data_IF_470668265333
#
_entry.id   IF_470668265333
#
_cell.length_a   1.000
_cell.length_b   1.000
_cell.length_c   1.000
_cell.angle_alpha   90.00
_cell.angle_beta   90.00
_cell.angle_gamma   90.00
#
_symmetry.space_group_name_H-M   'P 1'
#
loop_
_entity.id
_entity.type
_entity.pdbx_description
1 polymer ?
#
# COMPACT_ATOMS: atom_id res chain seq x y z
N UNK A 1 19.73 12.52 40.32
CA UNK A 1 18.47 11.64 40.24
C UNK A 1 18.37 9.96 39.87
N UNK A 2 17.63 9.63 40.11
CA UNK A 2 17.47 8.39 40.11
C UNK A 2 17.27 7.17 39.02
N UNK A 3 18.05 6.84 37.86
CA UNK A 3 17.83 6.33 36.64
C UNK A 3 17.43 4.73 36.85
N UNK A 4 16.28 4.42 36.25
CA UNK A 4 15.92 2.99 36.17
C UNK A 4 16.62 2.16 35.11
N UNK A 5 17.55 0.66 35.40
CA UNK A 5 17.88 -0.02 34.53
C UNK A 5 16.67 -0.73 34.73
N UNK A 6 16.46 -0.90 32.76
CA UNK A 6 15.29 -1.56 32.39
C UNK A 6 15.81 -3.03 32.07
N UNK A 7 15.16 -4.27 32.01
CA UNK A 7 15.31 -5.22 31.39
C UNK A 7 16.11 -4.82 29.72
N UNK A 8 16.42 -5.39 29.59
CA UNK A 8 16.62 -4.99 28.05
C UNK A 8 15.88 -5.75 26.96
N UNK A 9 16.22 -5.79 25.56
CA UNK A 9 14.69 -6.76 24.30
C UNK A 9 16.91 -7.25 23.77
N UNK A 10 17.83 -8.35 24.07
CA UNK A 10 18.72 -9.04 23.67
C UNK A 10 18.44 -9.53 22.44
N UNK A 11 17.04 -9.65 21.83
CA UNK A 11 16.85 -9.97 20.43
C UNK A 11 15.66 -9.55 20.29
N UNK A 12 16.07 -9.36 18.37
CA UNK A 12 14.76 -8.52 17.60
C UNK A 12 13.02 -9.03 18.31
N UNK A 13 13.03 -10.16 18.45
CA UNK A 13 11.85 -11.30 19.07
C UNK A 13 11.93 -11.69 20.64
N UNK A 14 12.38 -10.91 21.22
CA UNK A 14 12.34 -11.41 22.82
C UNK A 14 11.15 -10.19 23.35
N UNK A 15 10.39 -10.83 23.95
CA UNK A 15 9.32 -10.05 24.88
C UNK A 15 9.18 -10.22 26.48
N UNK A 16 10.60 -11.22 26.40
CA UNK A 16 10.47 -12.14 28.12
C UNK A 16 11.73 -12.60 27.81
N UNK A 17 12.69 -12.70 29.06
CA UNK A 17 13.91 -13.60 29.27
C UNK A 17 13.98 -13.79 31.27
N UNK A 18 14.96 -14.27 31.43
CA UNK A 18 15.31 -14.91 32.59
C UNK A 18 16.30 -14.04 33.13
N UNK A 19 16.65 -12.95 34.03
CA UNK A 19 17.78 -12.80 34.80
C UNK A 19 18.47 -13.60 35.69
N UNK A 20 19.23 -14.37 35.41
CA UNK A 20 20.50 -15.49 35.22
C UNK A 20 20.91 -15.63 36.27
N UNK A 21 21.69 -14.29 36.46
CA UNK A 21 22.82 -14.01 37.59
C UNK A 21 23.21 -11.80 37.57
N UNK A 22 23.41 -11.28 38.44
CA UNK A 22 24.17 -10.65 38.55
C UNK A 22 25.41 -10.74 39.22
N UNK A 23 25.94 -9.14 38.45
CA UNK A 23 27.85 -9.46 38.15
C UNK A 23 28.13 -7.96 39.39
N UNK A 24 27.18 -7.29 39.64
CA UNK A 24 27.41 -5.88 40.55
C UNK A 24 26.02 -6.46 41.65
N UNK A 25 26.53 -5.69 42.83
CA UNK A 25 25.17 -5.46 44.06
C UNK A 25 24.98 -4.70 44.58
N UNK A 26 24.19 -4.03 45.48
CA UNK A 26 23.67 -2.81 45.55
C UNK A 26 24.59 -2.20 46.72
N UNK A 27 25.00 -1.23 46.20
CA UNK A 27 26.15 -0.45 46.70
C UNK A 27 27.46 0.07 45.50
N UNK A 28 27.46 -1.25 44.60
CA UNK A 28 28.37 -1.17 43.33
C UNK A 28 28.63 -0.02 42.77
N UNK A 29 29.57 1.01 42.35
CA UNK A 29 29.68 1.85 41.29
C UNK A 29 29.67 1.32 39.97
N UNK A 30 29.52 1.39 38.78
CA UNK A 30 29.47 1.05 37.64
C UNK A 30 29.72 2.42 36.96
N UNK A 31 30.04 1.86 35.28
CA UNK A 31 30.68 2.81 34.01
C UNK A 31 29.62 2.48 33.34
N UNK A 32 29.64 3.10 32.64
CA UNK A 32 28.84 2.80 31.21
C UNK A 32 29.73 1.62 30.11
N UNK A 33 28.75 0.73 29.56
CA UNK A 33 29.89 -0.39 29.08
C UNK A 33 30.50 -1.54 30.18
N UNK A 34 29.61 -1.51 31.72
CA UNK A 34 30.73 -2.60 32.07
C UNK A 34 29.19 -3.56 32.23
N UNK A 35 29.86 -4.53 32.19
CA UNK A 35 28.61 -5.91 32.35
C UNK A 35 27.67 -5.85 33.86
N UNK A 36 26.59 -6.18 33.53
CA UNK A 36 26.09 -5.56 35.22
C UNK A 36 25.33 -6.92 35.35
N UNK A 37 24.83 -8.13 34.57
CA UNK A 37 23.76 -9.24 34.69
C UNK A 37 24.42 -10.21 33.49
N UNK A 38 24.19 -11.52 34.31
CA UNK A 38 23.39 -12.26 32.93
C UNK A 38 22.25 -12.14 32.47
N UNK A 39 21.98 -12.63 31.23
CA UNK A 39 20.24 -12.71 30.96
C UNK A 39 20.15 -14.04 29.94
N UNK A 40 19.35 -14.90 30.32
CA UNK A 40 18.60 -16.05 29.42
C UNK A 40 17.94 -15.77 28.78
N UNK A 41 17.95 -15.95 27.39
CA UNK A 41 16.96 -16.00 26.74
C UNK A 41 16.54 -17.05 25.90
N UNK A 42 15.29 -17.29 24.99
CA UNK A 42 15.00 -18.74 24.49
C UNK A 42 16.02 -19.47 23.44
N UNK A 43 17.12 -18.47 23.59
CA UNK A 43 18.46 -18.89 22.17
C UNK A 43 19.61 -19.13 23.21
N UNK A 44 20.07 -18.27 23.79
CA UNK A 44 21.78 -18.07 24.55
C UNK A 44 21.41 -17.25 26.10
N UNK A 45 22.35 -17.60 26.82
CA UNK A 45 22.55 -16.47 27.88
C UNK A 45 23.74 -15.57 27.29
N UNK A 46 23.24 -14.46 27.53
CA UNK A 46 23.76 -13.10 27.03
C UNK A 46 24.05 -12.09 28.05
N UNK A 47 25.52 -11.38 27.93
CA UNK A 47 26.16 -10.37 28.94
C UNK A 47 25.26 -9.43 28.87
N UNK A 48 24.74 -8.41 29.54
CA UNK A 48 24.09 -7.19 29.86
C UNK A 48 25.57 -6.12 30.38
N UNK A 49 25.42 -4.67 29.57
CA UNK A 49 25.88 -3.57 30.10
C UNK A 49 25.44 -2.59 30.73
N UNK A 50 25.57 -2.34 31.54
CA UNK A 50 25.57 -0.66 31.94
C UNK A 50 25.38 0.50 30.80
N UNK A 51 24.37 0.84 30.69
CA UNK A 51 24.45 2.17 29.72
C UNK A 51 24.77 3.32 30.45
N UNK A 52 24.40 4.11 31.78
CA UNK A 52 24.69 4.34 32.44
C UNK A 52 25.92 4.49 33.09
N UNK A 53 26.47 5.76 33.75
CA UNK A 53 27.18 5.53 34.95
C UNK A 53 26.67 6.24 36.31
N UNK A 54 26.83 5.16 37.22
CA UNK A 54 26.45 5.48 38.91
C UNK A 54 26.65 4.12 39.60
N UNK A 55 25.87 4.68 41.06
CA UNK A 55 25.83 3.70 41.89
C UNK A 55 24.81 2.93 41.98
N UNK A 56 24.92 1.35 42.02
CA UNK A 56 23.31 0.94 42.19
C UNK A 56 23.29 0.56 42.99
N UNK A 57 21.80 1.24 43.34
CA UNK A 57 21.00 2.04 44.70
C UNK A 57 20.08 1.08 44.91
N UNK A 58 19.43 0.00 44.36
CA UNK A 58 18.68 -1.09 45.04
C UNK A 58 18.20 -2.44 43.43
N UNK A 59 18.37 -3.34 43.99
CA UNK A 59 18.17 -4.48 42.94
C UNK A 59 16.48 -4.39 42.61
N UNK A 60 15.98 -4.75 41.60
CA UNK A 60 14.20 -4.83 41.70
C UNK A 60 13.83 -6.41 41.59
N UNK A 61 14.69 -6.88 40.94
CA UNK A 61 14.31 -8.26 40.36
C UNK A 61 15.57 -9.11 40.68
N UNK A 62 15.33 -10.28 41.30
CA UNK A 62 16.48 -10.98 42.22
C UNK A 62 17.10 -12.15 40.75
N UNK A 63 17.89 -12.31 41.48
CA UNK A 63 18.68 -13.78 40.60
C UNK A 63 17.77 -14.77 40.37
N UNK A 64 18.17 -15.12 39.25
CA UNK A 64 16.95 -16.76 38.64
C UNK A 64 15.68 -16.13 38.42
N UNK A 65 15.16 -14.94 38.22
CA UNK A 65 13.26 -14.61 38.02
C UNK A 65 13.54 -15.26 36.74
N UNK A 66 12.50 -15.81 36.44
CA UNK A 66 12.21 -15.72 35.11
C UNK A 66 10.91 -15.01 34.59
N UNK A 67 10.70 -15.26 33.69
CA UNK A 67 9.30 -14.35 32.49
C UNK A 67 9.32 -12.61 32.66
N UNK A 68 10.72 -12.21 33.31
CA UNK A 68 10.78 -10.85 32.91
C UNK A 68 10.74 -10.36 31.98
N UNK A 69 9.66 -9.65 32.08
CA UNK A 69 9.30 -8.71 30.49
C UNK A 69 10.12 -7.82 30.27
N UNK A 70 10.36 -7.23 28.61
CA UNK A 70 11.62 -6.03 28.34
C UNK A 70 10.71 -4.93 28.70
N UNK A 71 11.97 -3.92 28.88
CA UNK A 71 11.37 -2.50 29.48
C UNK A 71 11.03 -2.61 31.01
N UNK A 72 10.45 -3.70 31.66
CA UNK A 72 10.54 -3.85 32.98
C UNK A 72 11.86 -3.02 34.32
N UNK A 73 11.89 -2.51 34.80
CA UNK A 73 12.69 -1.97 35.97
C UNK A 73 13.15 -3.10 36.87
N UNK A 74 14.59 -3.96 36.46
CA UNK A 74 15.03 -4.35 37.34
C UNK A 74 16.67 -4.33 38.41
N UNK A 75 16.61 -2.68 38.25
CA UNK A 75 17.24 -2.43 39.54
C UNK A 75 17.54 -0.29 39.12
N UNK A 76 17.98 -0.18 40.26
CA UNK A 76 18.00 1.53 39.88
C UNK A 76 19.50 2.07 40.31
N UNK A 77 19.70 2.82 39.54
CA UNK A 77 20.90 3.61 39.86
C UNK A 77 21.02 4.81 40.28
N UNK A 78 21.64 5.26 41.28
CA UNK A 78 21.67 7.02 42.37
C UNK A 78 23.12 7.36 41.87
N UNK A 79 23.30 8.48 41.62
CA UNK A 79 24.25 9.53 41.37
C UNK A 79 24.84 9.44 42.46
N UNK A 80 26.16 10.11 42.47
CA UNK A 80 27.48 9.98 43.80
C UNK A 80 27.00 10.45 44.43
N UNK A 81 26.25 10.42 46.01
CA UNK A 81 25.81 11.24 46.99
C UNK A 81 24.38 11.32 47.15
N UNK A 82 23.81 10.54 46.42
CA UNK A 82 22.01 10.37 46.90
C UNK A 82 21.70 9.19 47.54
N UNK A 83 21.03 9.45 48.30
CA UNK A 83 20.82 7.83 49.22
C UNK A 83 19.60 7.55 48.46
N UNK A 84 19.15 6.40 48.54
CA UNK A 84 18.17 5.30 47.99
C UNK A 84 16.51 5.65 48.41
N UNK A 85 16.11 6.60 48.86
CA UNK A 85 15.13 6.46 49.25
C UNK A 85 13.99 6.54 47.97
N UNK A 86 13.92 5.14 47.47
CA UNK A 86 12.80 5.22 46.69
C UNK A 86 11.59 6.17 47.12
N UNK A 87 11.13 7.10 47.39
CA UNK A 87 9.73 7.63 47.19
C UNK A 87 9.07 6.85 46.38
N UNK A 88 8.00 6.27 46.89
CA UNK A 88 6.92 5.54 46.50
C UNK A 88 6.03 6.43 45.40
N UNK A 89 5.62 6.13 44.64
CA UNK A 89 5.13 7.58 43.53
C UNK A 89 3.34 7.90 44.60
N UNK A 90 3.73 9.12 44.62
CA UNK A 90 2.85 9.82 45.05
C UNK A 90 1.72 9.55 44.35
N UNK A 91 0.49 8.43 45.10
CA UNK A 91 -1.26 9.07 44.62
C UNK A 91 -1.17 9.79 43.71
N UNK A 92 -1.40 9.96 42.27
CA UNK A 92 -2.18 11.22 41.93
C UNK A 92 -3.64 11.69 42.23
N UNK A 93 -3.91 12.42 42.47
CA UNK A 93 -4.99 12.80 43.07
C UNK A 93 -6.20 12.00 42.34
N UNK A 94 -7.21 11.63 43.01
CA UNK A 94 -8.44 10.88 42.70
C UNK A 94 -8.91 11.42 41.48
N UNK A 95 -8.84 11.15 40.24
CA UNK A 95 -9.38 11.44 39.10
C UNK A 95 -10.94 11.06 39.74
N UNK A 96 -11.55 12.04 38.97
CA UNK A 96 -13.33 11.68 39.12
C UNK A 96 -13.54 10.52 38.12
N UNK A 97 -14.65 9.81 38.74
CA UNK A 97 -14.49 8.44 38.21
C UNK A 97 -15.24 8.62 37.07
N UNK A 98 -14.08 7.73 36.10
CA UNK A 98 -14.18 7.83 34.51
C UNK A 98 -15.54 7.03 34.39
N UNK A 99 -16.66 7.28 33.54
CA UNK A 99 -18.05 6.41 33.31
C UNK A 99 -17.45 5.45 32.77
N UNK A 100 -18.16 4.35 33.79
CA UNK A 100 -18.20 3.00 34.29
C UNK A 100 -17.57 2.62 32.66
N UNK A 101 -16.39 1.54 31.82
CA UNK A 101 -16.34 0.93 31.18
C UNK A 101 -17.48 -0.12 30.82
N UNK A 102 -17.88 -0.12 29.39
CA UNK A 102 -19.22 -0.74 29.37
C UNK A 102 -18.84 -2.35 29.90
N UNK A 103 -19.46 -2.74 30.52
CA UNK A 103 -19.49 -4.37 30.88
C UNK A 103 -19.18 -4.92 29.67
N UNK A 104 -18.42 -6.30 29.63
CA UNK A 104 -17.55 -7.39 28.59
C UNK A 104 -19.02 -8.04 28.35
N UNK A 105 -19.13 -7.50 26.52
CA UNK A 105 -20.39 -8.15 25.87
C UNK A 105 -20.03 -9.41 26.30
N UNK A 106 -20.94 -10.35 26.62
CA UNK A 106 -20.78 -11.62 26.58
C UNK A 106 -19.95 -12.32 25.28
N UNK A 107 -19.90 -12.97 25.01
CA UNK A 107 -18.94 -13.93 23.72
C UNK A 107 -20.32 -13.62 22.56
N UNK A 108 -20.44 -12.75 21.79
CA UNK A 108 -21.50 -13.01 20.56
C UNK A 108 -21.48 -14.28 20.16
N UNK A 109 -22.39 -15.48 20.01
CA UNK A 109 -22.53 -16.55 19.23
C UNK A 109 -22.03 -15.88 17.97
N UNK A 110 -20.95 -16.75 17.16
CA UNK A 110 -20.80 -16.59 15.97
C UNK A 110 -22.41 -16.62 14.92
N UNK A 111 -21.77 -15.49 14.45
CA UNK A 111 -23.12 -15.02 13.64
C UNK A 111 -22.95 -16.13 11.87
N UNK A 112 -23.99 -16.72 11.61
CA UNK A 112 -24.23 -17.63 10.54
C UNK A 112 -23.09 -16.59 8.87
N UNK A 113 -22.66 -17.46 8.55
CA UNK A 113 -22.50 -17.19 7.31
C UNK A 113 -23.68 -16.40 6.19
N UNK A 114 -22.66 -15.38 5.78
CA UNK A 114 -23.61 -14.95 5.20
C UNK A 114 -23.12 -15.09 3.03
N UNK A 115 -24.43 -14.96 2.32
CA UNK A 115 -24.18 -15.60 0.73
C UNK A 115 -23.37 -14.14 0.41
N UNK A 116 -22.18 -15.08 -0.32
CA UNK A 116 -21.77 -13.99 -1.60
C UNK A 116 -22.21 -13.43 -2.36
N UNK A 117 -22.13 -12.34 -3.14
CA UNK A 117 -23.03 -12.19 -4.45
C UNK A 117 -22.01 -11.04 -5.23
N UNK A 118 -21.53 -11.73 -6.03
CA UNK A 118 -20.66 -11.17 -6.96
C UNK A 118 -21.35 -10.28 -7.89
N UNK A 119 -20.98 -9.12 -8.41
CA UNK A 119 -21.44 -8.34 -9.63
C UNK A 119 -21.04 -8.66 -10.86
N UNK A 120 -21.67 -9.04 -11.90
CA UNK A 120 -21.87 -9.17 -13.33
C UNK A 120 -20.67 -8.40 -13.59
N UNK A 121 -19.19 -8.63 -14.69
CA UNK A 121 -18.75 -7.21 -15.54
C UNK A 121 -19.48 -6.10 -15.67
N UNK A 122 -18.58 -5.39 -16.55
CA UNK A 122 -19.04 -4.29 -17.17
C UNK A 122 -19.41 -4.44 -18.53
N UNK A 123 -19.84 -5.56 -18.94
CA UNK A 123 -20.10 -5.93 -20.60
C UNK A 123 -21.17 -6.87 -20.59
N UNK A 124 -22.17 -6.77 -21.91
CA UNK A 124 -23.02 -7.47 -22.18
C UNK A 124 -23.56 -8.84 -21.76
N UNK A 125 -24.32 -9.69 -20.83
CA UNK A 125 -24.12 -10.85 -20.56
C UNK A 125 -24.15 -11.63 -21.75
N UNK A 126 -23.52 -12.96 -21.28
CA UNK A 126 -22.93 -13.64 -23.44
C UNK A 126 -21.89 -13.58 -23.83
N UNK A 127 -21.39 -12.16 -23.70
CA UNK A 127 -20.10 -12.02 -24.54
C UNK A 127 -19.08 -13.26 -24.30
N UNK A 128 -18.83 -13.54 -25.41
CA UNK A 128 -17.28 -14.58 -25.49
C UNK A 128 -16.58 -14.26 -24.42
N UNK A 129 -16.21 -14.93 -23.57
CA UNK A 129 -14.42 -14.50 -22.86
C UNK A 129 -13.20 -15.36 -23.20
N UNK A 130 -12.53 -14.93 -22.96
CA UNK A 130 -10.49 -15.49 -23.24
C UNK A 130 -10.26 -15.14 -21.93
N UNK A 131 -10.28 -16.78 -21.55
CA UNK A 131 -8.41 -16.60 -20.52
C UNK A 131 -7.53 -15.69 -20.29
N UNK A 132 -7.17 -14.43 -19.66
CA UNK A 132 -5.63 -14.02 -20.45
C UNK A 132 -5.08 -13.63 -18.76
N UNK A 133 -4.09 -13.93 -18.79
CA UNK A 133 -2.93 -13.17 -17.90
C UNK A 133 -2.88 -11.61 -18.15
N UNK A 134 -2.98 -10.53 -17.14
CA UNK A 134 -2.73 -9.12 -16.77
C UNK A 134 -1.56 -8.27 -18.20
N UNK A 135 -0.82 -9.71 -18.24
CA UNK A 135 0.37 -9.04 -19.18
C UNK A 135 -0.14 -9.15 -20.70
N UNK A 136 -0.58 -10.83 -20.85
CA UNK A 136 -1.43 -10.55 -22.25
C UNK A 136 -1.95 -9.30 -22.98
N UNK A 137 -2.82 -9.20 -21.37
CA UNK A 137 -4.01 -7.92 -21.88
C UNK A 137 -3.50 -6.95 -22.24
N UNK A 138 -2.81 -6.36 -21.50
CA UNK A 138 -1.88 -4.99 -21.78
C UNK A 138 -1.03 -5.00 -22.88
N UNK A 139 -0.57 -6.08 -23.55
CA UNK A 139 0.08 -6.49 -24.92
C UNK A 139 -0.74 -6.23 -25.77
N UNK A 140 -2.35 -6.93 -25.89
CA UNK A 140 -3.21 -6.83 -26.96
C UNK A 140 -3.77 -5.39 -26.96
N UNK A 141 -4.13 -4.81 -25.56
CA UNK A 141 -4.92 -3.76 -25.93
C UNK A 141 -3.70 -2.33 -26.64
N UNK A 142 -2.25 -2.38 -26.61
CA UNK A 142 -1.14 -2.05 -27.51
C UNK A 142 -1.37 -2.04 -28.81
N UNK A 143 -1.23 -3.56 -28.77
CA UNK A 143 -1.21 -4.29 -30.31
C UNK A 143 -2.78 -3.70 -31.31
N UNK A 144 -3.66 -3.60 -30.52
CA UNK A 144 -5.01 -3.30 -31.14
C UNK A 144 -5.27 -2.30 -31.43
N UNK A 145 -4.48 -0.71 -31.08
CA UNK A 145 -4.54 0.18 -30.33
C UNK A 145 -3.52 0.95 -32.14
N UNK A 146 -2.20 0.11 -31.92
CA UNK A 146 -1.05 0.39 -32.83
C UNK A 146 -1.56 -0.15 -34.17
N UNK A 147 -2.78 -1.02 -34.01
CA UNK A 147 -2.88 -1.73 -35.74
C UNK A 147 -4.22 -0.80 -35.93
N UNK A 148 -4.81 0.25 -35.51
CA UNK A 148 -5.98 0.87 -35.57
C UNK A 148 -5.10 2.71 -35.98
N UNK A 149 -4.46 2.65 -35.38
CA UNK A 149 -4.03 4.06 -35.17
C UNK A 149 -2.22 3.86 -35.63
N UNK A 150 -1.72 4.73 -36.89
CA UNK A 150 -0.58 4.63 -37.15
C UNK A 150 0.22 5.87 -36.20
N UNK A 151 -0.41 6.83 -35.41
CA UNK A 151 0.63 7.46 -34.70
C UNK A 151 0.65 6.99 -33.54
N UNK A 152 0.46 5.91 -32.87
CA UNK A 152 0.38 5.06 -31.90
C UNK A 152 1.72 4.58 -31.82
N UNK A 153 2.93 4.37 -30.97
CA UNK A 153 3.81 4.24 -31.10
C UNK A 153 4.76 3.91 -29.38
N UNK A 154 5.82 2.30 -29.37
CA UNK A 154 5.68 2.34 -27.92
C UNK A 154 7.68 2.95 -27.66
N UNK A 155 7.59 3.25 -26.87
CA UNK A 155 9.18 3.88 -26.58
C UNK A 155 9.51 3.45 -25.05
N UNK A 156 10.88 2.76 -24.79
CA UNK A 156 11.00 2.49 -23.62
C UNK A 156 12.11 1.79 -23.40
N UNK A 157 12.67 1.60 -22.20
CA UNK A 157 14.02 0.62 -22.08
C UNK A 157 13.78 -0.56 -22.45
N UNK A 158 14.57 -1.61 -23.10
CA UNK A 158 14.59 -2.74 -23.35
C UNK A 158 13.09 -3.27 -24.20
N UNK A 159 12.82 -2.37 -24.93
CA UNK A 159 10.69 -2.66 -25.14
C UNK A 159 10.56 -3.49 -26.25
N UNK A 160 12.16 -3.36 -27.02
CA UNK A 160 11.94 -4.02 -28.31
C UNK A 160 12.51 -5.30 -28.81
N UNK A 161 14.22 -4.92 -28.79
CA UNK A 161 14.73 -6.49 -28.86
C UNK A 161 14.53 -7.71 -28.03
N UNK A 162 14.74 -6.93 -26.53
CA UNK A 162 14.51 -7.97 -25.30
C UNK A 162 12.61 -8.22 -24.93
N UNK A 163 12.22 -7.25 -25.61
CA UNK A 163 10.82 -7.56 -25.67
C UNK A 163 10.08 -7.10 -24.19
N UNK A 164 10.90 -6.17 -23.85
CA UNK A 164 10.62 -5.98 -22.46
C UNK A 164 10.92 -6.37 -21.36
N UNK A 165 11.29 -5.95 -20.06
CA UNK A 165 11.63 -6.62 -18.96
C UNK A 165 10.52 -7.29 -18.41
N UNK A 166 9.73 -7.60 -18.24
CA UNK A 166 8.24 -8.35 -18.05
C UNK A 166 7.38 -8.90 -19.36
N UNK A 167 8.07 -8.94 -20.38
CA UNK A 167 7.68 -9.27 -21.44
C UNK A 167 6.12 -8.39 -21.64
N UNK A 168 6.00 -8.05 -21.35
CA UNK A 168 4.28 -6.77 -21.77
C UNK A 168 4.51 -6.48 -23.96
N UNK A 169 6.09 -6.23 -24.31
CA UNK A 169 5.94 -5.86 -25.48
C UNK A 169 6.54 -7.14 -26.44
N UNK A 170 6.33 -7.81 -25.88
CA UNK A 170 6.93 -9.32 -26.55
C UNK A 170 5.66 -9.42 -27.63
N UNK A 171 6.99 -9.65 -28.96
CA UNK A 171 6.24 -10.06 -30.13
C UNK A 171 6.12 -8.52 -30.96
N UNK A 172 5.90 -7.17 -30.27
CA UNK A 172 5.35 -5.80 -30.79
C UNK A 172 6.49 -5.43 -31.91
N UNK A 173 7.85 -5.37 -31.92
CA UNK A 173 8.68 -5.10 -32.80
C UNK A 173 8.61 -5.70 -33.98
N UNK A 174 8.46 -7.21 -33.70
CA UNK A 174 8.33 -7.82 -35.16
C UNK A 174 7.23 -7.54 -35.94
N UNK A 175 5.92 -7.12 -35.16
CA UNK A 175 4.81 -7.08 -35.97
C UNK A 175 4.74 -5.49 -36.53
N UNK A 176 5.45 -4.36 -35.94
CA UNK A 176 5.26 -2.72 -36.06
C UNK A 176 6.56 -2.31 -36.17
N UNK A 177 7.63 -2.96 -36.33
CA UNK A 177 8.78 -2.58 -36.70
C UNK A 177 9.96 -1.61 -35.47
N UNK A 178 10.92 -0.93 -35.79
CA UNK A 178 11.79 -0.30 -35.11
C UNK A 178 11.13 1.05 -35.50
N UNK A 179 10.44 1.44 -36.27
CA UNK A 179 9.92 2.67 -36.18
C UNK A 179 9.30 2.93 -35.33
N UNK A 180 8.41 1.74 -35.11
CA UNK A 180 7.15 1.79 -33.89
C UNK A 180 7.29 1.58 -32.46
N UNK A 181 8.51 0.72 -32.27
CA UNK A 181 8.64 -0.02 -31.09
C UNK A 181 9.92 0.86 -30.57
N UNK A 182 10.31 1.38 -30.39
CA UNK A 182 11.78 1.68 -29.99
C UNK A 182 12.60 1.74 -28.60
N UNK A 183 13.51 1.29 -28.95
CA UNK A 183 14.46 0.71 -27.61
C UNK A 183 14.94 2.32 -27.36
N UNK A 184 15.04 2.21 -26.44
CA UNK A 184 15.89 3.91 -25.97
C UNK A 184 17.18 3.34 -24.85
N UNK A 185 18.22 4.90 -25.08
CA UNK A 185 19.18 4.33 -23.84
C UNK A 185 18.51 4.42 -22.51
N UNK A 186 19.56 3.90 -21.47
CA UNK A 186 19.01 4.51 -20.10
C UNK A 186 19.07 5.76 -19.75
N UNK A 187 17.89 6.82 -19.77
CA UNK A 187 18.10 7.66 -19.89
C UNK A 187 16.48 8.45 -19.73
N UNK A 188 15.42 8.06 -18.71
CA UNK A 188 14.06 8.37 -18.62
C UNK A 188 13.95 10.00 -18.23
N UNK A 189 14.14 10.83 -18.04
CA UNK A 189 14.52 12.16 -18.41
C UNK A 189 14.53 12.29 -19.61
N UNK A 190 15.57 11.51 -20.88
CA UNK A 190 15.78 12.33 -21.72
C UNK A 190 14.59 11.65 -22.64
N UNK A 191 14.07 10.23 -22.51
CA UNK A 191 12.78 9.38 -23.45
C UNK A 191 11.69 9.72 -23.25
N UNK A 192 11.07 10.91 -21.47
CA UNK A 192 9.99 10.97 -21.45
C UNK A 192 10.11 12.20 -22.18
N UNK A 193 11.29 13.30 -22.15
CA UNK A 193 10.75 14.49 -22.70
C UNK A 193 10.96 13.83 -24.19
N UNK A 194 11.11 13.59 -24.87
CA UNK A 194 11.17 13.01 -26.26
C UNK A 194 9.53 12.42 -26.49
N UNK A 195 9.17 11.76 -25.49
CA UNK A 195 7.93 11.18 -25.67
C UNK A 195 6.74 12.40 -25.21
N UNK A 196 7.29 13.28 -24.84
CA UNK A 196 6.04 14.15 -24.57
C UNK A 196 6.34 15.51 -25.27
N UNK A 197 7.71 15.98 -26.31
CA UNK A 197 7.56 16.59 -27.70
C UNK A 197 6.95 15.82 -28.92
N UNK A 198 7.15 14.61 -29.01
CA UNK A 198 6.60 13.52 -29.99
C UNK A 198 5.05 13.84 -29.81
N UNK A 199 4.48 13.89 -28.62
CA UNK A 199 3.01 13.93 -28.43
C UNK A 199 2.42 15.38 -29.10
N UNK A 200 3.45 16.54 -28.84
CA UNK A 200 3.07 17.94 -29.38
C UNK A 200 2.64 17.81 -30.89
N UNK A 201 3.82 16.92 -31.36
CA UNK A 201 4.20 17.15 -32.80
C UNK A 201 2.63 15.80 -33.02
N UNK A 202 1.65 15.70 -32.44
CA UNK A 202 0.61 14.76 -33.09
C UNK A 202 0.65 13.15 -32.94
N UNK A 203 1.90 12.81 -32.52
CA UNK A 203 1.56 11.01 -32.03
C UNK A 203 1.62 11.12 -31.26
N UNK A 204 1.31 9.45 -30.52
CA UNK A 204 0.72 9.02 -29.38
C UNK A 204 1.60 8.25 -28.74
N UNK A 205 2.70 8.69 -27.84
CA UNK A 205 3.51 8.23 -27.40
C UNK A 205 3.08 7.14 -26.28
N UNK A 206 3.38 5.59 -26.61
CA UNK A 206 3.52 5.08 -25.00
C UNK A 206 5.00 4.99 -24.77
N UNK A 207 4.80 5.33 -23.39
CA UNK A 207 6.25 5.48 -22.85
C UNK A 207 6.16 4.89 -21.57
N UNK A 208 7.22 3.56 -21.90
CA UNK A 208 6.94 2.28 -20.93
C UNK A 208 8.42 2.72 -19.62
N UNK A 209 8.09 2.91 -18.75
CA UNK A 209 9.03 3.02 -17.37
C UNK A 209 9.90 1.78 -17.44
N UNK A 210 10.70 1.11 -17.39
CA UNK A 210 11.26 -0.72 -16.35
C UNK A 210 10.39 -0.63 -15.20
N UNK A 211 10.51 0.29 -14.28
CA UNK A 211 9.34 0.56 -13.07
C UNK A 211 9.28 2.30 -12.96
N UNK A 212 8.07 2.44 -12.18
CA UNK A 212 8.01 4.04 -11.89
C UNK A 212 8.40 4.39 -10.81
N UNK A 213 9.88 3.61 -10.03
CA UNK A 213 10.55 4.10 -9.77
C UNK A 213 11.25 4.66 -9.96
N UNK A 214 11.78 4.23 -11.01
CA UNK A 214 12.30 5.48 -12.13
C UNK A 214 12.09 6.53 -12.67
N UNK A 215 10.65 6.40 -13.23
CA UNK A 215 9.72 7.64 -13.55
C UNK A 215 10.44 8.91 -12.79
N UNK A 216 10.58 8.66 -11.59
CA UNK A 216 10.79 9.89 -10.56
C UNK A 216 12.57 11.00 -11.46
N UNK A 217 13.33 10.40 -12.01
CA UNK A 217 14.12 10.84 -12.85
C UNK A 217 13.34 12.06 -14.22
N UNK A 218 12.52 11.77 -14.52
CA UNK A 218 11.51 12.35 -15.49
C UNK A 218 10.04 12.90 -14.79
N UNK A 219 10.17 13.21 -13.72
CA UNK A 219 9.04 13.59 -13.14
C UNK A 219 8.63 15.47 -13.47
N UNK A 220 9.57 15.62 -13.79
CA UNK A 220 9.55 17.36 -14.32
C UNK A 220 8.48 17.03 -16.05
N UNK A 221 8.78 16.42 -16.70
CA UNK A 221 8.58 16.03 -17.94
C UNK A 221 7.49 15.67 -17.85
N UNK A 222 6.77 14.77 -16.74
CA UNK A 222 5.39 14.17 -16.45
C UNK A 222 4.71 15.68 -15.95
N UNK A 223 4.87 16.27 -14.82
CA UNK A 223 4.07 17.14 -14.16
C UNK A 223 4.24 19.13 -14.74
N UNK A 224 5.38 19.10 -15.30
CA UNK A 224 5.53 20.23 -15.76
C UNK A 224 5.41 20.56 -17.08
N UNK A 225 5.87 19.38 -18.02
CA UNK A 225 5.82 19.51 -19.63
C UNK A 225 4.47 19.17 -20.24
N UNK A 226 3.90 17.85 -19.94
CA UNK A 226 2.52 17.39 -19.87
C UNK A 226 1.48 17.45 -19.33
N UNK A 227 1.61 17.59 -18.58
CA UNK A 227 0.21 18.08 -17.13
C UNK A 227 -0.01 19.56 -17.49
N UNK A 228 0.99 20.56 -17.64
CA UNK A 228 0.31 21.69 -18.01
C UNK A 228 0.45 22.80 -19.38
N UNK A 229 0.81 21.74 -20.02
CA UNK A 229 0.89 22.31 -21.61
C UNK A 229 -0.07 23.08 -22.34
N UNK A 230 -1.67 22.13 -21.68
CA UNK A 230 -2.79 22.21 -22.53
C UNK A 230 -3.29 23.49 -21.88
N UNK A 231 -2.67 23.79 -20.52
CA UNK A 231 -3.61 24.83 -19.56
C UNK A 231 -2.43 26.44 -20.29
N UNK A 232 -0.94 25.80 -19.90
CA UNK A 232 -0.59 27.43 -20.46
C UNK A 232 -0.42 27.49 -21.95
N UNK A 233 -0.81 27.00 -22.98
CA UNK A 233 -0.82 27.15 -24.50
C UNK A 233 -2.00 27.49 -24.54
N UNK A 234 -3.08 27.95 -23.47
CA UNK A 234 -4.58 28.20 -24.05
C UNK A 234 -5.42 27.42 -24.44
N UNK A 235 -5.07 26.16 -24.30
CA UNK A 235 -5.51 24.72 -24.93
C UNK A 235 -5.70 24.45 -26.06
N UNK A 236 -4.30 24.86 -26.31
CA UNK A 236 -4.33 24.94 -27.80
C UNK A 236 -3.25 23.55 -28.59
N UNK A 237 -2.37 23.14 -27.43
CA UNK A 237 -1.30 22.18 -27.22
C UNK A 237 -1.80 20.61 -26.63
N UNK A 238 -2.40 19.88 -26.64
CA UNK A 238 -2.66 18.75 -25.84
C UNK A 238 -1.49 17.64 -26.09
N UNK A 239 -1.32 17.03 -24.99
CA UNK A 239 -0.19 16.09 -25.26
C UNK A 239 -0.84 14.53 -24.52
N UNK A 240 -1.23 13.62 -25.72
CA UNK A 240 -1.96 12.62 -25.27
C UNK A 240 -1.03 11.20 -25.92
N UNK A 241 -0.56 11.63 -24.59
CA UNK A 241 0.37 10.32 -24.03
C UNK A 241 0.44 9.36 -23.21
N UNK A 242 0.94 8.38 -23.04
CA UNK A 242 0.51 7.23 -22.09
C UNK A 242 2.30 7.07 -21.24
N UNK A 243 2.18 7.23 -19.80
CA UNK A 243 3.41 6.99 -19.24
C UNK A 243 3.22 5.62 -18.42
N UNK A 244 3.53 4.41 -18.73
CA UNK A 244 3.19 2.66 -18.32
C UNK A 244 4.61 2.09 -17.21
N UNK A 245 4.15 1.29 -16.81
CA UNK A 245 4.87 0.57 -15.67
C UNK A 245 4.50 0.31 -15.11
N UNK A 246 5.33 -1.00 -14.14
CA UNK A 246 5.39 -1.63 -13.07
C UNK A 246 4.97 -0.70 -11.96
N UNK A 247 4.71 -0.36 -10.66
CA UNK A 247 4.11 0.46 -9.48
C UNK A 247 4.39 -0.44 -8.16
N UNK A 248 4.93 -0.18 -6.93
CA UNK A 248 4.35 -0.67 -5.70
C UNK A 248 5.49 -1.64 -5.50
N UNK A 249 5.12 -2.37 -4.51
CA UNK A 249 5.95 -3.71 -4.08
C UNK A 249 6.17 -4.79 -5.06
N UNK A 250 7.24 -5.31 -5.28
CA UNK A 250 7.71 -6.38 -6.21
C UNK A 250 7.92 -7.30 -5.08
N UNK A 251 9.14 -8.74 -6.09
CA UNK A 251 9.24 -9.67 -4.74
C UNK A 251 10.89 -9.10 -4.53
N UNK A 252 11.12 -8.50 -3.25
CA UNK A 252 13.00 -8.44 -2.83
C UNK A 252 13.71 -7.39 -3.73
N UNK A 253 12.96 -6.56 -3.66
CA UNK A 253 13.64 -5.38 -4.83
C UNK A 253 14.39 -4.41 -4.26
N UNK A 254 13.93 -4.32 -2.46
CA UNK A 254 14.41 -2.96 -2.02
C UNK A 254 13.56 -2.23 -1.59
N UNK A 255 14.20 -0.78 -0.96
CA UNK A 255 13.74 0.85 -0.70
C UNK A 255 13.54 1.25 -1.97
N UNK A 256 14.49 1.30 -2.63
CA UNK A 256 13.99 2.15 -4.46
C UNK A 256 13.19 1.60 -5.17
N UNK A 257 13.41 0.28 -5.45
CA UNK A 257 11.94 -0.68 -6.23
C UNK A 257 11.02 -1.24 -5.78
N UNK A 258 10.48 -0.55 -4.27
CA UNK A 258 9.17 -0.96 -4.49
C UNK A 258 8.07 0.21 -3.67
N UNK A 259 8.59 1.51 -4.53
CA UNK A 259 7.54 2.25 -4.06
C UNK A 259 6.40 2.46 -4.74
N UNK A 260 5.25 2.82 -3.59
CA UNK A 260 3.86 3.17 -4.58
C UNK A 260 3.85 4.84 -5.09
N UNK A 261 3.25 5.11 -6.49
CA UNK A 261 3.45 6.52 -6.76
C UNK A 261 2.05 7.61 -6.71
N UNK A 262 1.13 6.17 -6.64
CA UNK A 262 -0.40 6.45 -6.83
C UNK A 262 -0.78 7.65 -6.68
N UNK A 263 -0.84 8.21 -5.31
CA UNK A 263 -0.86 9.35 -4.75
C UNK A 263 0.23 10.42 -5.23
N UNK A 264 0.82 10.20 -5.86
CA UNK A 264 2.02 11.51 -5.61
C UNK A 264 1.40 11.85 -7.21
N UNK A 265 0.97 10.94 -8.24
CA UNK A 265 0.40 11.66 -9.35
C UNK A 265 -1.33 12.31 -9.52
N UNK A 266 -1.64 11.28 -8.61
CA UNK A 266 -3.45 11.30 -8.88
C UNK A 266 -3.76 13.01 -7.71
N UNK A 267 -2.50 13.42 -7.30
CA UNK A 267 -2.76 14.76 -6.61
C UNK A 267 -2.20 15.69 -7.78
N UNK A 268 -1.95 15.76 -8.94
CA UNK A 268 -1.09 16.32 -9.92
C UNK A 268 -2.63 16.97 -11.05
N UNK A 269 -2.85 18.14 -10.78
CA UNK A 269 -4.31 18.60 -11.97
C UNK A 269 -3.22 18.35 -13.25
N UNK A 270 -4.43 17.90 -14.22
CA UNK A 270 -3.84 17.91 -15.78
C UNK A 270 -3.39 16.39 -15.85
N UNK A 271 -3.30 15.36 -15.19
CA UNK A 271 -3.09 14.16 -15.35
C UNK A 271 -4.12 13.48 -15.34
N UNK A 272 -4.64 12.40 -15.73
CA UNK A 272 -5.37 11.00 -15.35
C UNK A 272 -4.32 9.92 -15.11
N UNK A 273 -4.92 9.16 -13.57
CA UNK A 273 -3.90 8.77 -12.92
C UNK A 273 -4.95 6.98 -13.23
N UNK A 274 -4.32 5.99 -13.42
CA UNK A 274 -5.00 4.44 -13.90
C UNK A 274 -4.15 4.00 -13.27
N UNK A 275 -5.10 2.48 -12.44
CA UNK A 275 -4.42 1.71 -12.04
C UNK A 275 -5.20 0.61 -12.03
N UNK A 276 -5.08 -0.33 -12.80
CA UNK A 276 -6.16 -1.67 -13.18
C UNK A 276 -5.93 -2.92 -12.03
N UNK A 277 -7.01 -3.29 -11.87
CA UNK A 277 -6.14 -4.82 -11.13
C UNK A 277 -6.71 -6.18 -12.02
N UNK A 278 -7.82 -6.45 -12.76
CA UNK A 278 -7.78 -7.45 -13.53
C UNK A 278 -7.51 -7.07 -15.35
N UNK A 279 -7.39 -8.41 -15.67
CA UNK A 279 -6.68 -8.11 -17.15
C UNK A 279 -7.65 -7.82 -18.25
N UNK A 280 -8.92 -7.76 -18.00
CA UNK A 280 -10.30 -7.45 -18.36
C UNK A 280 -9.39 -5.24 -18.19
N UNK A 281 -9.61 -5.22 -17.18
CA UNK A 281 -9.49 -3.76 -16.68
C UNK A 281 -8.25 -3.05 -17.06
N UNK A 282 -7.43 -4.20 -17.37
CA UNK A 282 -5.71 -3.17 -18.05
C UNK A 282 -5.94 -3.32 -19.39
N UNK A 283 -6.76 -4.43 -19.72
CA UNK A 283 -7.13 -4.14 -21.46
C UNK A 283 -8.06 -3.09 -21.53
N UNK A 284 -9.11 -3.20 -21.21
CA UNK A 284 -10.50 -1.79 -21.49
C UNK A 284 -9.45 -0.26 -21.30
N UNK A 285 -9.22 -0.15 -19.81
CA UNK A 285 -8.11 1.07 -19.75
C UNK A 285 -7.23 1.66 -20.00
N UNK A 286 -6.08 0.83 -20.59
CA UNK A 286 -5.39 1.25 -21.84
C UNK A 286 -5.34 1.18 -22.86
N UNK A 287 -6.48 1.06 -23.77
CA UNK A 287 -7.24 1.12 -24.71
C UNK A 287 -7.67 2.94 -24.69
N UNK A 288 -8.29 3.09 -23.32
CA UNK A 288 -9.08 4.07 -22.91
C UNK A 288 -7.94 5.22 -22.93
N UNK A 289 -6.73 4.82 -22.74
CA UNK A 289 -5.61 5.96 -21.77
C UNK A 289 -4.65 6.02 -23.32
N UNK A 290 -4.99 5.06 -24.48
CA UNK A 290 -3.45 5.55 -25.72
C UNK A 290 -4.90 6.66 -26.48
N UNK A 291 -6.16 6.42 -25.81
CA UNK A 291 -7.35 7.33 -27.15
C UNK A 291 -7.40 8.90 -26.16
N UNK A 292 -6.99 8.86 -25.09
CA UNK A 292 -7.45 10.26 -24.26
C UNK A 292 -6.59 10.95 -24.88
N UNK A 293 -6.90 12.44 -25.01
CA UNK A 293 -6.10 13.65 -25.64
C UNK A 293 -5.02 14.07 -24.71
N UNK A 294 -5.59 13.83 -23.24
CA UNK A 294 -4.48 14.49 -22.24
C UNK A 294 -3.51 12.94 -21.75
N UNK A 295 -2.49 13.80 -21.01
CA UNK A 295 -1.26 12.34 -20.56
C UNK A 295 -1.96 11.68 -19.16
N UNK A 296 -1.86 10.55 -19.34
CA UNK A 296 -2.48 9.19 -18.66
C UNK A 296 -0.86 8.65 -17.84
N UNK A 297 -1.01 8.67 -16.57
CA UNK A 297 -0.62 7.47 -16.05
C UNK A 297 -0.90 6.30 -15.86
N UNK A 298 -0.29 5.35 -16.12
CA UNK A 298 -0.94 3.82 -16.42
C UNK A 298 0.20 2.76 -15.11
N UNK A 299 -0.18 3.21 -13.90
CA UNK A 299 0.20 2.05 -12.44
C UNK A 299 -0.53 1.01 -13.07
N UNK A 300 0.58 -0.01 -12.99
CA UNK A 300 0.65 -1.12 -13.15
C UNK A 300 1.20 -2.16 -11.64
N UNK A 301 0.90 -3.45 -11.92
CA UNK A 301 1.75 -4.03 -10.62
C UNK A 301 2.38 -5.30 -11.14
N UNK A 302 3.33 -5.62 -10.87
CA UNK A 302 3.70 -6.68 -11.30
C UNK A 302 3.57 -8.12 -10.46
N UNK A 303 3.67 -8.29 -9.76
CA UNK A 303 2.82 -9.36 -8.86
C UNK A 303 1.62 -9.67 -9.78
N UNK A 304 0.23 -9.02 -10.13
CA UNK A 304 -0.67 -8.99 -11.03
C UNK A 304 -0.39 -9.47 -12.27
N UNK A 305 1.17 -9.31 -13.06
CA UNK A 305 1.53 -9.56 -14.70
C UNK A 305 0.33 -10.78 -14.93
N UNK A 306 1.36 -11.58 -13.64
CA UNK A 306 1.23 -13.31 -14.18
C UNK A 306 -0.63 -14.22 -13.42
N UNK A 307 -1.10 -12.97 -13.06
CA UNK A 307 -2.75 -13.65 -12.78
C UNK A 307 -3.51 -13.48 -14.29
N UNK A 308 -4.41 -14.75 -13.99
CA UNK A 308 -5.68 -15.12 -15.17
C UNK A 308 -6.70 -14.34 -14.86
N UNK A 309 -7.80 -13.91 -15.81
CA UNK A 309 -8.80 -13.23 -15.66
C UNK A 309 -9.78 -13.25 -16.95
N UNK A 310 -11.14 -13.60 -17.05
CA UNK A 310 -11.45 -13.95 -18.21
C UNK A 310 -11.85 -12.10 -19.03
N UNK A 311 -11.37 -12.22 -20.15
CA UNK A 311 -11.33 -10.89 -20.82
C UNK A 311 -12.51 -10.91 -21.74
N UNK A 312 -13.38 -9.87 -21.89
CA UNK A 312 -14.47 -9.92 -23.04
C UNK A 312 -13.97 -9.76 -24.60
N UNK A 313 -14.73 -10.75 -25.25
CA UNK A 313 -13.88 -11.10 -27.11
C UNK A 313 -15.00 -9.93 -27.51
N UNK A 314 -14.66 -8.43 -27.49
CA UNK A 314 -15.04 -7.72 -28.62
C UNK A 314 -14.64 -6.99 -29.34
N UNK A 315 -15.02 -6.24 -30.59
CA UNK A 315 -14.23 -5.44 -31.79
C UNK A 315 -13.50 -4.00 -30.88
N UNK A 316 -14.03 -3.73 -29.99
CA UNK A 316 -13.95 -2.06 -29.17
C UNK A 316 -14.22 -2.30 -27.91
N UNK A 317 -13.25 -3.19 -27.11
CA UNK A 317 -13.71 -3.03 -25.66
C UNK A 317 -12.71 -2.03 -25.00
N UNK A 318 -13.37 -1.21 -24.64
CA UNK A 318 -12.28 -0.14 -23.72
C UNK A 318 -13.39 0.10 -22.63
N UNK A 319 -13.19 0.65 -21.14
CA UNK A 319 -13.37 0.91 -20.30
C UNK A 319 -13.27 2.67 -19.85
N UNK A 320 -14.28 3.39 -19.44
CA UNK A 320 -14.23 4.53 -19.48
C UNK A 320 -13.92 4.87 -18.12
N UNK A 321 -12.56 6.16 -18.18
CA UNK A 321 -12.38 6.60 -16.82
C UNK A 321 -13.70 7.12 -15.70
N UNK A 322 -13.01 6.88 -14.51
CA UNK A 322 -13.74 7.59 -13.85
C UNK A 322 -15.35 6.79 -13.65
N UNK A 323 -15.18 5.25 -13.50
CA UNK A 323 -16.19 4.50 -13.53
C UNK A 323 -15.36 3.71 -12.62
N UNK A 324 -16.00 3.31 -11.78
CA UNK A 324 -15.81 2.57 -10.33
C UNK A 324 -16.18 1.19 -10.63
N UNK A 325 -15.84 -0.25 -10.19
CA UNK A 325 -16.08 -1.33 -10.49
C UNK A 325 -16.53 -2.13 -9.14
N UNK A 326 -18.29 -2.04 -8.55
CA UNK A 326 -18.73 -2.71 -7.60
C UNK A 326 -18.49 -4.34 -7.99
N UNK A 327 -17.13 -5.06 -7.68
CA UNK A 327 -16.59 -6.61 -7.24
C UNK A 327 -18.02 -7.57 -6.69
N UNK A 328 -18.74 -7.09 -5.48
CA UNK A 328 -19.18 -7.98 -4.57
C UNK A 328 -20.27 -6.67 -3.90
N UNK A 329 -21.67 -6.91 -3.83
CA UNK A 329 -22.72 -6.62 -3.32
C UNK A 329 -22.49 -6.81 -2.24
N UNK A 330 -22.36 -5.89 -0.70
CA UNK A 330 -22.86 -6.08 1.01
C UNK A 330 -23.54 -5.03 1.06
N UNK A 331 -23.87 -5.50 2.47
CA UNK A 331 -24.81 -4.60 3.26
C UNK A 331 -24.16 -4.18 4.48
N UNK A 332 -22.90 -4.43 5.24
CA UNK A 332 -22.62 -4.27 6.42
C UNK A 332 -21.22 -3.01 6.13
N UNK A 333 -20.50 -3.36 5.47
CA UNK A 333 -19.45 -2.13 5.41
C UNK A 333 -18.90 -2.31 3.89
N UNK A 334 -18.57 -1.26 3.07
CA UNK A 334 -17.76 -0.97 2.02
C UNK A 334 -16.17 -1.28 2.29
N UNK A 335 -16.14 -2.19 1.11
CA UNK A 335 -13.97 -1.78 1.48
C UNK A 335 -13.92 -1.31 0.07
N UNK A 336 -13.32 0.06 -0.20
CA UNK A 336 -12.61 0.55 -1.26
C UNK A 336 -11.33 0.03 -1.69
N UNK A 337 -10.69 -0.13 -2.71
CA UNK A 337 -9.35 -0.80 -2.99
C UNK A 337 -9.07 -0.46 -4.73
N UNK A 338 -7.77 -0.75 -4.79
CA UNK A 338 -7.25 -0.82 -6.35
C UNK A 338 -5.92 -1.39 -6.81
N UNK A 339 -5.48 -1.90 -8.05
CA UNK A 339 -4.67 -2.20 -8.30
C UNK A 339 -4.37 -3.54 -7.21
N UNK A 340 -3.48 -3.46 -6.58
CA UNK A 340 -3.12 -5.12 -5.87
C UNK A 340 -4.28 -4.72 -4.58
N UNK A 341 -4.48 -3.73 -4.03
CA UNK A 341 -5.26 -3.94 -2.85
C UNK A 341 -6.40 -4.67 -2.71
N UNK A 342 -6.91 -4.47 -4.30
CA UNK A 342 -8.18 -5.43 -4.15
C UNK A 342 -8.21 -6.99 -3.77
N UNK A 343 -6.73 -7.57 -4.02
CA UNK A 343 -6.46 -9.04 -4.16
C UNK A 343 -6.97 -9.13 -2.48
N UNK A 344 -6.27 -8.53 -1.66
CA UNK A 344 -6.65 -8.53 -0.04
C UNK A 344 -7.92 -8.14 -0.11
N UNK A 345 -8.42 -6.81 -0.55
CA UNK A 345 -9.90 -6.76 -0.57
C UNK A 345 -11.00 -7.87 -0.88
N UNK A 346 -10.95 -8.72 -1.37
CA UNK A 346 -11.46 -9.57 -2.29
C UNK A 346 -11.64 -10.87 -1.19
N UNK A 347 -9.68 -11.39 -0.46
CA UNK A 347 -9.89 -12.47 0.00
C UNK A 347 -10.46 -12.14 1.61
N UNK A 348 -10.25 -10.89 2.18
CA UNK A 348 -11.00 -10.54 3.50
C UNK A 348 -12.35 -10.50 3.44
N UNK A 349 -12.80 -10.33 2.14
CA UNK A 349 -14.70 -10.34 1.97
C UNK A 349 -14.96 -11.72 2.72
N UNK A 350 -13.89 -12.51 1.49
CA UNK A 350 -14.96 -14.17 1.35
C UNK A 350 -14.42 -14.42 3.30
N UNK A 351 -13.18 -14.32 3.47
CA UNK A 351 -13.53 -14.50 5.00
C UNK A 351 -14.27 -14.02 6.40
N UNK A 352 -14.05 -12.54 5.61
CA UNK A 352 -16.01 -11.96 6.40
C UNK A 352 -17.42 -13.00 6.47
N UNK A 353 -17.35 -13.25 4.92
CA UNK A 353 -18.75 -13.74 4.83
C UNK A 353 -18.86 -14.41 5.45
N UNK A 354 -17.59 -16.12 5.74
CA UNK A 354 -17.53 -16.84 6.79
C UNK A 354 -18.19 -16.60 8.03
N UNK A 355 -17.94 -15.57 8.57
CA UNK A 355 -18.17 -14.88 10.11
C UNK A 355 -19.64 -14.26 10.15
N UNK A 356 -20.24 -14.06 9.03
CA UNK A 356 -21.56 -13.82 8.41
C UNK A 356 -21.61 -11.88 8.66
N UNK A 357 -19.90 -11.51 8.00
CA UNK A 357 -19.86 -9.98 7.75
C UNK A 357 -20.31 -9.69 6.15
N UNK A 358 -21.27 -9.11 5.76
CA UNK A 358 -21.67 -8.91 4.34
C UNK A 358 -20.81 -7.35 3.62
N UNK A 359 -19.34 -7.36 2.97
CA UNK A 359 -18.79 -6.51 2.36
C UNK A 359 -19.03 -6.30 1.28
N UNK A 360 -19.21 -4.95 0.90
CA UNK A 360 -19.79 -4.55 -0.61
C UNK A 360 -17.70 -4.18 -1.01
N UNK A 361 -17.37 -4.78 -1.76
CA UNK A 361 -15.94 -4.23 -2.18
C UNK A 361 -15.94 -3.78 -3.62
N UNK A 362 -15.33 -2.07 -3.93
CA UNK A 362 -15.52 -1.40 -4.57
C UNK A 362 -13.95 -1.61 -5.50
N UNK A 363 -13.37 -1.77 -6.55
CA UNK A 363 -12.43 -1.44 -7.31
C UNK A 363 -12.62 -0.13 -8.05
N UNK A 364 -11.54 1.12 -7.64
CA UNK A 364 -11.21 2.10 -8.50
C UNK A 364 -11.31 2.27 -9.47
N UNK A 365 -10.53 1.40 -10.00
CA UNK A 365 -9.73 1.38 -11.51
C UNK A 365 -9.22 2.62 -11.80
N UNK A 366 -9.92 3.85 -11.26
CA UNK A 366 -8.81 5.04 -12.05
C UNK A 366 -9.18 6.11 -10.53
N UNK A 367 -7.39 6.92 -10.18
CA UNK A 367 -7.28 7.66 -8.80
C UNK A 367 -7.56 8.80 -9.21
N UNK A 368 -7.47 9.75 -10.94
CA UNK A 368 -8.00 10.79 -11.23
C UNK A 368 -8.47 10.90 -12.78
N UNK A 369 -9.80 10.93 -13.16
CA UNK A 369 -10.85 11.17 -11.81
C UNK A 369 -10.96 9.88 -10.96
N UNK A 370 -11.75 9.96 -9.88
CA UNK A 370 -12.05 9.45 -8.81
C UNK A 370 -13.98 8.92 -8.92
N UNK A 371 -14.31 7.99 -8.93
CA UNK A 371 -15.88 7.71 -8.96
C UNK A 371 -16.37 7.86 -7.39
N UNK A 372 -16.58 9.14 -7.01
CA UNK A 372 -16.69 9.58 -5.63
C UNK A 372 -18.14 9.00 -5.83
N UNK A 373 -19.48 9.22 -6.77
CA UNK A 373 -20.63 8.90 -6.23
C UNK A 373 -20.89 7.47 -6.35
N UNK A 374 -20.18 6.43 -6.90
CA UNK A 374 -20.17 5.06 -6.60
C UNK A 374 -19.86 4.91 -5.19
N UNK A 375 -18.81 5.29 -4.53
CA UNK A 375 -18.34 4.72 -3.34
C UNK A 375 -18.79 5.83 -2.32
N UNK A 376 -19.60 7.02 -2.53
CA UNK A 376 -20.51 7.64 -1.84
C UNK A 376 -21.91 6.84 -1.45
N UNK A 377 -22.64 6.33 -2.77
CA UNK A 377 -23.96 5.46 -2.87
C UNK A 377 -23.59 4.31 -2.06
N UNK A 378 -22.61 3.70 -2.23
CA UNK A 378 -22.60 2.05 -1.37
C UNK A 378 -21.90 2.76 0.26
N UNK A 379 -21.53 3.37 0.79
CA UNK A 379 -21.06 3.63 2.05
C UNK A 379 -22.29 4.54 2.65
N UNK A 380 -23.67 5.15 1.93
CA UNK A 380 -25.03 5.76 2.57
C UNK A 380 -25.48 4.46 2.60
N UNK A 381 -25.44 3.16 2.26
CA UNK A 381 -26.12 1.72 2.25
C UNK A 381 -25.38 0.94 3.23
N UNK A 382 -24.21 0.96 3.40
CA UNK A 382 -23.42 0.29 4.38
C UNK A 382 -23.37 0.83 5.50
N UNK A 383 -23.18 2.32 6.14
CA UNK A 383 -22.81 3.11 7.20
C UNK A 383 -21.11 3.02 7.51
N UNK A 384 -20.32 1.98 6.96
CA UNK A 384 -18.87 1.80 7.20
C UNK A 384 -17.76 2.07 6.05
N UNK A 385 -16.53 2.58 6.37
CA UNK A 385 -15.95 1.97 5.63
C UNK A 385 -14.48 1.72 5.75
N UNK A 386 -13.59 0.75 4.76
CA UNK A 386 -12.58 0.53 5.09
C UNK A 386 -12.33 0.95 3.53
N UNK A 387 -11.08 1.30 3.68
CA UNK A 387 -10.25 1.64 2.70
C UNK A 387 -8.78 0.92 2.23
N UNK A 388 -8.13 -0.06 1.30
CA UNK A 388 -7.38 -1.15 1.13
C UNK A 388 -6.69 -0.18 -0.06
N UNK A 389 -5.19 -0.13 0.24
CA UNK A 389 -3.71 0.21 -0.23
C UNK A 389 -2.01 0.01 -0.29
N UNK A 390 -1.40 -0.42 -1.48
CA UNK A 390 -0.23 -1.07 -0.81
C UNK A 390 0.64 0.61 -0.47
N UNK A 391 0.32 1.18 -0.80
CA UNK A 391 0.73 2.78 -0.72
C UNK A 391 1.15 3.28 0.87
N UNK A 392 2.20 4.04 1.30
CA UNK A 392 2.24 4.39 2.78
C UNK A 392 1.22 5.48 3.16
N UNK A 393 1.07 5.14 4.20
CA UNK A 393 -0.35 5.67 5.44
C UNK A 393 -0.57 7.48 4.79
N UNK A 394 1.27 8.23 4.83
CA UNK A 394 0.95 9.52 4.67
C UNK A 394 0.25 10.20 3.28
N UNK A 395 -0.76 11.21 3.25
CA UNK A 395 -0.86 11.42 2.24
C UNK A 395 -1.57 10.41 0.70
N UNK A 396 -1.71 9.37 1.47
CA UNK A 396 -2.78 8.17 0.40
C UNK A 396 -3.88 8.88 0.05
N UNK A 397 -4.36 7.50 -1.16
CA UNK A 397 -5.69 7.76 -1.74
C UNK A 397 -6.72 7.50 -0.99
N UNK A 398 -6.27 6.43 0.37
CA UNK A 398 -7.75 6.38 1.18
C UNK A 398 -7.41 7.52 2.50
N UNK A 399 -7.00 8.15 2.44
CA UNK A 399 -6.90 9.36 3.29
C UNK A 399 -7.87 10.63 2.46
N UNK A 400 -7.32 10.94 1.26
CA UNK A 400 -8.13 11.50 0.44
C UNK A 400 -10.11 10.97 0.61
N UNK A 401 -9.54 9.90 -0.28
CA UNK A 401 -11.43 9.31 0.24
C UNK A 401 -12.02 9.47 1.37
N UNK A 402 -11.07 9.64 3.03
CA UNK A 402 -11.84 9.33 4.20
C UNK A 402 -12.03 10.60 4.52
N UNK A 403 -11.17 11.84 4.14
CA UNK A 403 -11.54 13.21 4.07
C UNK A 403 -12.72 13.80 3.12
N UNK A 404 -13.16 13.14 2.07
CA UNK A 404 -14.09 13.44 1.40
C UNK A 404 -15.51 12.76 1.86
N UNK A 405 -14.98 11.39 2.10
CA UNK A 405 -16.46 11.01 2.78
C UNK A 405 -17.12 11.82 4.13
N UNK A 406 -16.00 11.78 4.90
CA UNK A 406 -16.15 12.96 6.11
C UNK A 406 -16.97 14.12 6.11
N UNK A 407 -16.78 14.78 4.76
CA UNK A 407 -17.36 15.88 3.87
C UNK A 407 -18.51 15.68 3.86
N UNK A 408 -18.87 14.70 2.82
CA UNK A 408 -19.76 14.55 1.65
C UNK A 408 -21.18 13.32 2.89
N UNK A 409 -20.73 12.18 3.20
CA UNK A 409 -21.64 11.44 4.00
C UNK A 409 -21.42 11.36 5.30
N UNK A 410 -20.64 12.14 5.84
CA UNK A 410 -20.55 12.27 7.56
C UNK A 410 -22.01 11.34 8.25
N UNK A 411 -23.05 12.47 7.79
CA UNK A 411 -24.41 11.56 8.58
C UNK A 411 -24.46 10.11 8.84
N UNK A 412 -24.05 9.33 7.13
CA UNK A 412 -24.47 8.28 7.25
C UNK A 412 -23.09 6.93 7.90
N UNK A 413 -22.03 8.05 8.47
CA UNK A 413 -20.82 6.78 8.97
C UNK A 413 -21.89 6.57 10.74
N UNK A 414 -21.33 5.37 10.46
CA UNK A 414 -21.26 4.43 11.97
C UNK A 414 -19.99 4.05 12.98
N UNK A 415 -18.88 4.49 12.10
CA UNK A 415 -17.50 4.41 12.54
C UNK A 415 -16.42 4.93 11.87
N UNK A 416 -15.55 5.48 12.62
CA UNK A 416 -14.25 6.03 11.65
C UNK A 416 -14.33 5.20 10.35
N UNK A 417 -13.94 6.24 9.05
CA UNK A 417 -13.13 5.37 8.01
C UNK A 417 -11.50 4.83 8.69
N UNK A 418 -11.29 3.59 7.89
CA UNK A 418 -10.28 2.60 8.20
C UNK A 418 -9.33 3.11 7.29
N UNK A 419 -8.37 3.24 7.12
CA UNK A 419 -7.30 3.42 5.94
C UNK A 419 -6.12 2.45 5.71
N UNK A 420 -6.36 1.15 5.42
CA UNK A 420 -5.82 0.35 5.68
C UNK A 420 -4.72 0.05 4.42
N UNK A 421 -3.49 0.08 5.33
CA UNK A 421 -1.85 0.67 4.02
C UNK A 421 -0.46 -0.47 4.20
N UNK A 422 0.32 -0.12 3.42
CA UNK A 422 1.85 -0.42 3.98
C UNK A 422 2.42 0.01 4.95
N UNK A 423 3.20 -0.45 5.58
CA UNK A 423 3.78 0.62 7.03
C UNK A 423 4.49 1.46 6.64
N UNK A 424 4.76 2.20 7.46
CA UNK A 424 5.64 3.45 7.15
C UNK A 424 6.45 3.72 7.63
N UNK A 425 7.71 2.92 6.78
CA UNK A 425 8.99 2.04 6.67
C UNK A 425 9.61 2.37 5.20
N UNK A 426 10.88 2.66 4.74
CA UNK A 426 11.02 2.24 3.26
C UNK A 426 11.01 0.73 3.51
N UNK A 427 10.33 0.15 2.63
CA UNK A 427 10.84 -1.73 2.20
C UNK A 427 11.97 -2.12 2.36
N UNK A 428 11.41 -2.97 3.12
CA UNK A 428 13.25 -4.17 3.73
C UNK A 428 13.54 -4.81 2.27
N UNK A 429 14.51 -5.34 2.34
CA UNK A 429 14.95 -6.57 1.50
C UNK A 429 15.33 -7.64 2.07
N UNK A 430 14.74 -8.15 3.12
CA UNK A 430 14.70 -9.41 3.61
C UNK A 430 13.70 -9.76 3.47
N UNK A 431 13.33 -10.69 3.26
CA UNK A 431 11.95 -11.41 2.42
C UNK A 431 10.72 -11.38 3.72
N UNK A 432 10.90 -11.79 4.83
CA UNK A 432 10.53 -11.83 6.45
C UNK A 432 9.76 -10.44 6.68
N UNK A 433 10.79 -9.55 6.21
CA UNK A 433 10.57 -7.60 6.99
C UNK A 433 10.11 -7.45 6.01
N UNK A 434 10.08 -7.64 4.37
CA UNK A 434 9.31 -6.94 3.44
C UNK A 434 7.63 -7.42 3.79
N UNK A 435 7.23 -8.92 4.15
CA UNK A 435 5.89 -9.09 4.70
C UNK A 435 5.88 -8.52 5.13
N UNK A 436 6.62 -8.37 6.57
CA UNK A 436 5.77 -7.46 7.70
C UNK A 436 5.51 -5.74 7.10
N UNK A 437 6.22 -5.66 6.32
CA UNK A 437 5.69 -4.19 5.81
C UNK A 437 4.31 -3.80 4.40
N UNK A 438 3.78 -5.06 4.05
CA UNK A 438 2.93 -5.27 3.40
C UNK A 438 1.89 -5.03 4.01
N UNK A 439 0.69 -4.58 3.18
CA UNK A 439 -0.79 -5.17 4.02
C UNK A 439 -0.85 -6.21 3.92
N UNK A 440 -1.92 -7.05 4.57
CA UNK A 440 -2.05 -8.56 4.43
C UNK A 440 -3.96 -8.64 4.51
N UNK A 441 -4.36 -9.29 3.75
CA UNK A 441 -5.32 -9.81 4.15
C UNK A 441 -6.12 -9.83 5.81
N UNK A 442 -5.68 -10.29 6.87
CA UNK A 442 -5.63 -10.35 8.45
C UNK A 442 -5.79 -8.70 8.67
N UNK A 443 -4.92 -8.05 8.21
CA UNK A 443 -5.08 -6.38 9.12
C UNK A 443 -6.65 -5.86 7.69
N UNK A 444 -6.95 -6.16 6.81
CA UNK A 444 -7.79 -5.59 6.67
C UNK A 444 -9.58 -6.48 7.15
N UNK A 445 -9.65 -7.82 7.46
CA UNK A 445 -10.49 -8.29 8.36
C UNK A 445 -10.71 -7.55 9.94
N UNK A 446 -9.53 -7.24 10.17
CA UNK A 446 -9.46 -6.92 11.85
C UNK A 446 -9.81 -5.31 11.32
N UNK A 447 -9.55 -4.49 10.62
CA UNK A 447 -10.23 -3.18 10.13
C UNK A 447 -11.71 -3.29 10.31
N UNK A 448 -11.98 -4.03 9.41
CA UNK A 448 -13.52 -4.03 8.96
C UNK A 448 -14.13 -4.62 10.53
N UNK A 449 -13.82 -5.72 11.23
CA UNK A 449 -14.22 -6.18 12.49
C UNK A 449 -14.51 -5.05 13.50
N UNK A 450 -13.52 -3.70 13.54
CA UNK A 450 -13.14 -2.45 14.19
C UNK A 450 -14.14 -1.96 13.99
N UNK A 451 -14.64 -1.46 12.42
CA UNK A 451 -15.78 -0.66 12.44
C UNK A 451 -17.21 -1.31 12.24
N UNK A 452 -16.94 -2.92 12.55
CA UNK A 452 -18.68 -3.07 12.66
C UNK A 452 -18.84 -3.59 14.18
N UNK A 453 -17.52 -3.00 14.79
CA UNK A 453 -17.98 -3.42 16.64
C UNK A 453 -18.18 -4.77 17.00
N UNK A 454 -17.23 -5.84 15.82
CA UNK A 454 -17.00 -7.54 16.48
C UNK A 454 -15.86 -7.69 16.33
#
# INVERSE_FOLDING_TARGET
MATEILMPALSPTMEEGTLAKWLVKEGDTVKSGQIIAEIETDKATMEFEAVDEGTIGKILIAEGTQGVKVNTPIAVLVAEGESAEVSAPAAAPAAAPAPAAPAPKAPATPAAPVAVKDVAPDYPAGTPTKTMTVREALREAMAEEMRGDPTVFLMGEEVGEYQGAYKISQGLLDEFGARRVIDTPITEHGFAGIGVGASWGGLKPIVEFMTFNFAMQAIDHIINSAAKTLYMSGGQMGSPIVFRGPNGAAARVGAQHSQDYAAWYAMIPGLRVVMPYSAADAKGLLKSAIRDPNPVIFLENEILYGKSFEVPVLDDFTIPFGKARVWREGSDVTIVSFGIGMTYALEAADQLAKEGISAEVIDLRTLRPIDYDTVLASVQKTNRCVTVEEGFPVGSIGNHLSATIMQRAFDYLDAPVINCTGKDVPMPYAANLEKLALITTAEVVEAVKSVCYR
#
